data_IF_011538191576
#
_entry.id   IF_011538191576
#
_cell.length_a   1.000
_cell.length_b   1.000
_cell.length_c   1.000
_cell.angle_alpha   90.00
_cell.angle_beta   90.00
_cell.angle_gamma   90.00
#
_symmetry.space_group_name_H-M   'P 1'
#
loop_
_entity.id
_entity.type
_entity.pdbx_description
1 polymer ?
#
# COMPACT_ATOMS: atom_id res chain seq x y z
N UNK A 1 -5.66 20.29 -7.47
CA UNK A 1 -6.22 19.31 -6.30
C UNK A 1 -6.71 18.00 -7.16
N UNK A 2 -7.11 17.43 -8.56
CA UNK A 2 -7.52 16.19 -9.07
C UNK A 2 -6.48 15.11 -8.63
N UNK A 3 -4.87 15.28 -8.25
CA UNK A 3 -4.23 14.27 -8.77
C UNK A 3 -3.97 14.47 -6.88
N UNK A 4 -4.21 14.77 -6.14
CA UNK A 4 -4.24 14.85 -4.69
C UNK A 4 -5.36 14.07 -4.27
N UNK A 5 -6.58 14.20 -4.98
CA UNK A 5 -8.18 13.58 -4.28
C UNK A 5 -7.37 12.15 -4.69
N UNK A 6 -7.29 12.03 -5.75
CA UNK A 6 -6.84 10.48 -6.92
C UNK A 6 -6.00 9.63 -5.55
N UNK A 7 -5.23 10.62 -5.33
CA UNK A 7 -3.70 9.71 -4.51
C UNK A 7 -4.61 9.41 -2.78
N UNK A 8 -5.31 10.45 -2.85
CA UNK A 8 -6.18 10.04 -1.31
C UNK A 8 -6.91 8.86 -1.03
N UNK A 9 -7.90 8.88 -2.36
CA UNK A 9 -8.86 8.26 -2.21
C UNK A 9 -8.25 6.59 -2.65
N UNK A 10 -7.41 6.39 -3.23
CA UNK A 10 -6.53 5.25 -3.82
C UNK A 10 -5.81 4.67 -2.63
N UNK A 11 -5.39 5.47 -1.35
CA UNK A 11 -4.58 5.32 -0.51
C UNK A 11 -5.51 4.48 0.30
N UNK A 12 -6.69 5.59 0.52
CA UNK A 12 -7.73 5.21 1.24
C UNK A 12 -8.32 3.83 1.25
N UNK A 13 -8.85 3.39 -0.28
CA UNK A 13 -9.39 2.26 -0.44
C UNK A 13 -8.03 1.40 -0.05
N UNK A 14 -6.99 1.22 -0.24
CA UNK A 14 -6.07 0.50 0.07
C UNK A 14 -5.80 -0.08 1.36
N UNK A 15 -5.36 0.82 2.41
CA UNK A 15 -6.01 1.01 3.62
C UNK A 15 -7.09 0.70 4.25
N UNK A 16 -8.39 1.08 3.61
CA UNK A 16 -9.77 0.26 4.58
C UNK A 16 -9.68 -1.23 4.06
N UNK A 17 -9.33 -1.72 3.31
CA UNK A 17 -9.13 -3.37 3.50
C UNK A 17 -8.36 -3.82 4.25
N UNK A 18 -7.30 -3.35 5.25
CA UNK A 18 -6.91 -3.80 6.00
C UNK A 18 -7.46 -3.77 7.37
N UNK A 19 -8.06 -2.44 7.71
CA UNK A 19 -9.03 -2.12 8.70
C UNK A 19 -10.27 -2.90 9.16
N UNK A 20 -10.95 -3.12 7.81
CA UNK A 20 -12.13 -3.95 7.57
C UNK A 20 -11.92 -5.09 7.94
N UNK A 21 -10.80 -5.92 7.63
CA UNK A 21 -10.13 -7.34 8.15
C UNK A 21 -9.95 -7.27 9.72
N UNK A 22 -9.09 -6.27 9.84
CA UNK A 22 -8.56 -6.61 11.55
C UNK A 22 -9.92 -6.55 12.45
N UNK A 23 -11.39 -5.35 11.91
CA UNK A 23 -12.22 -5.30 12.85
C UNK A 23 -13.29 -6.40 12.60
N UNK A 24 -13.37 -7.34 11.58
CA UNK A 24 -13.88 -8.57 11.59
C UNK A 24 -13.39 -9.26 12.72
N UNK A 25 -12.32 -9.32 13.29
CA UNK A 25 -11.88 -10.23 14.14
C UNK A 25 -11.60 -9.82 15.66
N UNK A 26 -11.48 -8.40 15.73
CA UNK A 26 -11.19 -7.38 16.80
C UNK A 26 -12.59 -7.33 17.53
N UNK A 27 -14.00 -7.21 16.73
CA UNK A 27 -14.81 -6.90 16.97
C UNK A 27 -14.97 -4.91 15.88
N UNK A 28 -16.04 -4.38 15.77
CA UNK A 28 -16.64 -3.15 15.59
C UNK A 28 -16.45 -2.23 16.45
N UNK A 29 -15.28 -0.98 16.59
CA UNK A 29 -16.10 -0.09 17.68
C UNK A 29 -16.05 1.19 16.34
N UNK A 30 -17.25 1.50 16.09
CA UNK A 30 -17.10 2.67 15.04
C UNK A 30 -16.38 4.25 15.18
N UNK A 31 -16.37 4.50 16.75
CA UNK A 31 -15.29 5.54 17.11
C UNK A 31 -13.92 5.27 16.59
N UNK A 32 -13.54 3.84 17.14
CA UNK A 32 -11.69 3.73 16.86
C UNK A 32 -12.17 3.89 15.08
N UNK A 33 -12.79 3.31 14.48
CA UNK A 33 -13.13 3.20 12.74
C UNK A 33 -12.53 4.56 12.64
N UNK A 34 -13.35 5.29 13.03
CA UNK A 34 -13.52 6.76 12.59
C UNK A 34 -11.87 7.14 12.63
N UNK A 35 -11.72 6.89 13.65
CA UNK A 35 -10.48 8.07 14.31
C UNK A 35 -9.32 7.55 13.25
N UNK A 36 -9.20 6.05 12.97
CA UNK A 36 -8.11 5.80 12.53
C UNK A 36 -8.14 5.95 10.80
N UNK A 37 -10.03 6.22 10.04
CA UNK A 37 -9.74 7.25 8.56
C UNK A 37 -9.49 8.33 8.68
N UNK A 38 -9.56 9.05 9.70
CA UNK A 38 -9.22 10.56 10.25
C UNK A 38 -7.75 10.00 10.12
N UNK A 39 -6.51 9.77 10.87
CA UNK A 39 -5.67 9.12 10.83
C UNK A 39 -5.07 8.78 9.35
N UNK A 40 -5.12 7.89 8.88
CA UNK A 40 -4.97 7.53 7.44
C UNK A 40 -4.89 8.67 6.39
N UNK A 41 -6.28 9.71 6.62
CA UNK A 41 -6.24 11.19 5.76
C UNK A 41 -4.92 12.18 6.12
N UNK A 42 -4.29 12.05 7.12
CA UNK A 42 -3.76 12.84 7.71
C UNK A 42 -1.99 12.10 6.72
N UNK A 43 -1.55 10.85 7.32
CA UNK A 43 -0.61 9.86 6.76
C UNK A 43 -0.44 10.28 5.06
N UNK A 44 -1.90 9.43 4.97
CA UNK A 44 -1.82 9.89 3.46
C UNK A 44 -1.36 11.64 2.69
N UNK A 45 -2.11 12.86 3.57
CA UNK A 45 -1.16 13.77 2.94
C UNK A 45 0.04 14.30 3.31
N UNK A 46 0.55 13.62 4.45
CA UNK A 46 1.63 13.78 4.95
C UNK A 46 2.84 12.97 3.55
N UNK A 47 2.36 11.56 3.26
CA UNK A 47 2.81 10.85 1.86
C UNK A 47 2.99 11.36 0.82
N UNK A 48 1.34 12.01 0.54
CA UNK A 48 1.39 12.76 -0.83
C UNK A 48 2.32 13.93 -0.84
N UNK A 49 2.33 14.88 0.39
CA UNK A 49 3.68 15.84 0.03
C UNK A 49 4.83 15.66 0.20
N UNK A 50 5.21 14.37 0.89
CA UNK A 50 6.94 13.42 0.66
C UNK A 50 6.99 12.71 -0.83
N UNK A 51 6.45 12.72 -1.13
CA UNK A 51 6.09 12.33 -3.02
C UNK A 51 6.53 13.24 -3.80
N UNK A 52 5.88 14.80 -3.50
CA UNK A 52 6.16 15.66 -3.69
C UNK A 52 7.30 16.31 -4.08
N UNK A 53 7.68 16.17 -2.72
CA UNK A 53 8.86 16.86 -2.56
C UNK A 53 10.06 15.76 -2.82
N UNK A 54 10.00 14.72 -3.00
CA UNK A 54 11.21 13.86 -3.66
C UNK A 54 11.09 13.88 -5.43
N UNK A 55 9.64 14.13 -5.69
CA UNK A 55 9.56 14.39 -7.43
C UNK A 55 10.56 16.05 -7.60
N UNK A 56 10.59 16.69 -6.89
CA UNK A 56 11.55 18.05 -6.95
C UNK A 56 12.78 17.89 -6.68
N UNK A 57 13.24 17.21 -5.63
CA UNK A 57 14.59 17.06 -5.18
C UNK A 57 15.68 15.52 -5.89
N UNK A 58 14.83 14.38 -6.45
CA UNK A 58 15.76 13.96 -6.66
C UNK A 58 15.35 13.78 -8.03
N UNK A 59 15.97 14.29 -9.25
CA UNK A 59 15.96 13.94 -10.28
C UNK A 59 16.08 12.47 -11.37
N UNK A 60 16.39 11.32 -10.75
CA UNK A 60 15.86 10.31 -10.75
C UNK A 60 14.76 9.58 -10.37
N UNK A 61 13.74 9.44 -11.21
CA UNK A 61 12.47 8.89 -11.11
C UNK A 61 12.39 7.73 -10.31
N UNK A 62 13.75 6.76 -10.39
CA UNK A 62 13.56 5.43 -9.80
C UNK A 62 14.12 5.22 -8.71
N UNK A 63 14.85 6.22 -8.73
CA UNK A 63 15.61 6.40 -7.19
C UNK A 63 14.43 7.19 -5.82
N UNK A 64 13.76 8.49 -6.24
CA UNK A 64 12.65 8.91 -6.04
C UNK A 64 11.33 7.90 -5.83
N UNK A 65 11.33 7.34 -6.27
CA UNK A 65 10.27 5.85 -6.34
C UNK A 65 10.69 4.78 -5.17
N UNK A 66 11.89 4.04 -4.95
CA UNK A 66 12.54 3.26 -4.68
C UNK A 66 12.84 4.04 -3.24
N UNK A 67 13.19 5.61 -2.66
CA UNK A 67 13.43 6.00 -1.74
C UNK A 67 12.11 6.33 -0.80
N UNK A 68 10.62 6.98 -1.67
CA UNK A 68 9.51 6.44 -1.23
C UNK A 68 8.92 5.46 -1.09
N UNK A 69 9.18 3.94 -1.23
CA UNK A 69 8.60 3.16 -1.09
C UNK A 69 9.31 2.86 0.28
N UNK A 70 11.04 2.86 -0.01
CA UNK A 70 11.12 2.61 1.66
C UNK A 70 10.94 3.33 3.24
N UNK A 71 10.79 4.92 2.50
CA UNK A 71 10.18 5.53 3.53
C UNK A 71 8.93 5.36 4.35
N UNK A 72 8.18 4.64 3.52
CA UNK A 72 6.72 4.67 3.69
C UNK A 72 6.77 3.03 4.39
N UNK A 73 7.48 2.04 4.01
CA UNK A 73 7.80 1.02 5.16
C UNK A 73 8.21 1.17 6.66
N UNK A 74 9.33 1.61 6.37
CA UNK A 74 10.00 1.97 7.66
C UNK A 74 9.20 3.24 8.70
N UNK A 75 8.43 4.23 8.11
CA UNK A 75 8.20 4.85 8.60
C UNK A 75 6.48 4.28 9.11
N UNK A 76 6.13 3.57 8.67
CA UNK A 76 4.92 2.80 9.09
C UNK A 76 5.35 2.08 10.52
N UNK A 77 6.28 0.90 9.97
CA UNK A 77 6.80 0.06 11.07
C UNK A 77 6.94 0.99 12.08
N UNK A 78 7.60 2.42 12.32
CA UNK A 78 7.85 3.16 13.21
C UNK A 78 6.82 3.54 14.04
N UNK A 79 5.01 4.23 13.11
CA UNK A 79 3.87 4.19 13.78
C UNK A 79 3.80 3.33 14.61
N UNK A 80 3.68 1.53 13.96
CA UNK A 80 3.53 0.49 14.53
C UNK A 80 3.66 0.70 15.66
N UNK A 81 5.12 0.52 16.10
CA UNK A 81 5.87 0.20 16.69
C UNK A 81 6.00 1.33 18.16
N UNK A 82 5.79 2.61 17.93
CA UNK A 82 5.88 3.73 18.70
C UNK A 82 4.51 4.16 19.21
N UNK A 83 3.67 4.32 18.03
CA UNK A 83 2.30 4.75 18.30
C UNK A 83 1.36 3.66 18.91
N UNK A 84 1.30 2.74 18.48
CA UNK A 84 0.16 1.40 17.95
C UNK A 84 0.57 0.45 19.29
N UNK A 85 1.92 0.45 19.73
CA UNK A 85 2.60 -0.14 20.57
C UNK A 85 2.39 -1.85 19.49
N UNK A 86 2.43 -2.02 18.80
CA UNK A 86 2.53 -3.25 18.07
C UNK A 86 4.17 -2.93 17.58
N UNK A 87 4.96 -3.43 18.92
CA UNK A 87 6.41 -3.40 18.81
C UNK A 87 6.98 -4.95 18.21
N UNK A 88 8.40 -4.65 17.85
CA UNK A 88 8.46 -6.23 17.06
C UNK A 88 8.47 -7.42 17.44
N UNK A 89 7.37 -7.95 16.72
CA UNK A 89 7.22 -8.96 16.69
C UNK A 89 7.84 -10.48 15.82
N UNK A 90 7.29 -11.30 15.33
CA UNK A 90 7.63 -12.26 14.62
C UNK A 90 8.54 -11.30 13.48
N UNK A 91 9.53 -11.41 12.66
CA UNK A 91 9.82 -10.97 11.28
C UNK A 91 9.40 -11.47 10.17
N UNK A 92 8.60 -12.19 9.78
CA UNK A 92 7.53 -12.02 9.35
C UNK A 92 6.05 -11.36 9.58
N UNK A 93 5.82 -11.06 10.20
CA UNK A 93 4.60 -9.82 10.62
C UNK A 93 5.18 -9.06 10.39
N UNK A 94 6.43 -7.89 10.80
CA UNK A 94 6.82 -6.99 10.32
C UNK A 94 7.13 -6.71 8.98
N UNK A 95 7.68 -8.13 7.80
CA UNK A 95 7.50 -7.65 6.83
C UNK A 95 6.16 -7.58 6.44
N UNK A 96 5.24 -8.15 6.51
CA UNK A 96 4.00 -7.63 6.59
C UNK A 96 3.01 -6.46 6.59
N UNK A 97 3.43 -5.75 7.82
CA UNK A 97 3.07 -4.48 8.56
C UNK A 97 4.31 -3.71 7.22
N UNK A 98 5.17 -3.88 7.23
CA UNK A 98 6.11 -3.03 6.36
C UNK A 98 5.40 -2.86 4.82
N UNK A 99 5.25 -4.09 3.82
CA UNK A 99 4.54 -4.36 3.00
C UNK A 99 3.22 -3.33 2.89
N UNK A 100 2.45 -3.70 3.99
CA UNK A 100 1.19 -3.04 3.70
C UNK A 100 1.02 -1.07 3.75
N UNK A 101 2.31 -1.01 4.97
CA UNK A 101 2.74 0.51 4.92
C UNK A 101 2.63 1.13 3.53
N UNK A 102 4.17 0.35 3.04
CA UNK A 102 3.84 1.17 1.53
C UNK A 102 3.28 0.39 0.18
N UNK A 103 2.43 -0.50 0.75
CA UNK A 103 1.18 -0.63 -0.31
C UNK A 103 0.40 0.93 0.02
N UNK A 104 -0.24 1.55 0.70
CA UNK A 104 -0.97 2.23 1.04
C UNK A 104 -0.77 3.39 0.94
N UNK A 105 0.31 4.02 1.59
CA UNK A 105 1.47 5.17 1.34
C UNK A 105 1.82 5.42 -0.25
N UNK A 106 2.64 4.39 -0.95
CA UNK A 106 3.51 4.23 -2.32
C UNK A 106 2.63 3.97 -2.97
N UNK A 107 1.52 2.90 -2.99
CA UNK A 107 0.69 2.70 -3.47
C UNK A 107 -0.03 3.15 -4.84
N UNK A 108 -0.35 4.40 -3.73
CA UNK A 108 -1.39 5.80 -4.95
C UNK A 108 -0.35 6.44 -5.80
N UNK A 109 0.94 6.13 -5.49
CA UNK A 109 2.36 7.29 -6.19
C UNK A 109 2.18 6.75 -7.75
N UNK A 110 1.87 5.19 -7.54
CA UNK A 110 2.39 4.65 -9.04
C UNK A 110 1.32 4.27 -9.61
N UNK A 111 -0.03 4.39 -8.62
CA UNK A 111 -1.62 3.87 -9.46
C UNK A 111 -2.25 4.41 -9.65
N UNK A 112 -1.74 6.03 -9.45
CA UNK A 112 -2.11 7.67 -9.41
C UNK A 112 -1.24 8.33 -10.98
N UNK A 113 -0.18 7.27 -11.48
CA UNK A 113 0.64 7.80 -12.54
C UNK A 113 0.14 7.88 -13.78
N UNK A 114 0.47 9.09 -14.76
CA UNK A 114 0.33 8.54 -15.72
C UNK A 114 1.65 8.11 -17.01
N UNK A 115 1.54 6.72 -16.97
CA UNK A 115 2.52 5.71 -17.59
C UNK A 115 1.53 4.76 -18.24
N UNK A 116 2.14 4.81 -19.54
CA UNK A 116 1.34 3.25 -20.37
C UNK A 116 1.67 2.17 -19.88
N UNK A 117 2.64 1.93 -19.49
CA UNK A 117 3.09 0.46 -18.61
C UNK A 117 1.92 0.41 -17.40
N UNK A 118 2.08 1.44 -16.58
CA UNK A 118 1.13 1.59 -15.43
C UNK A 118 -0.49 1.54 -15.71
N UNK A 119 -0.69 2.51 -16.74
CA UNK A 119 -2.64 2.51 -17.31
C UNK A 119 -2.62 0.77 -18.04
N UNK A 120 -1.95 0.07 -18.61
CA UNK A 120 -2.29 -1.34 -18.90
C UNK A 120 -2.36 -2.42 -17.69
N UNK A 121 -1.95 -2.40 -16.79
CA UNK A 121 -1.85 -2.96 -15.61
C UNK A 121 -2.36 -2.79 -13.90
N UNK A 122 -2.69 -1.31 -14.27
CA UNK A 122 -3.66 -0.90 -12.82
C UNK A 122 -5.00 -1.74 -12.42
N UNK A 123 -5.66 -1.67 -14.19
CA UNK A 123 -7.35 -2.32 -13.77
C UNK A 123 -6.84 -4.22 -13.21
N UNK A 124 -5.80 -4.59 -13.98
CA UNK A 124 -5.28 -5.94 -13.45
C UNK A 124 -5.10 -5.79 -11.68
N UNK A 125 -4.46 -4.75 -11.43
CA UNK A 125 -3.74 -4.83 -9.89
C UNK A 125 -5.23 -4.40 -8.74
N UNK A 126 -6.39 -3.68 -9.56
CA UNK A 126 -7.60 -3.34 -8.85
C UNK A 126 -8.52 -4.70 -8.71
N UNK A 127 -8.45 -6.00 -10.05
CA UNK A 127 -9.24 -6.49 -10.17
C UNK A 127 -8.78 -7.55 -9.07
N UNK A 128 -7.14 -8.34 -9.10
CA UNK A 128 -6.52 -8.65 -7.82
C UNK A 128 -6.75 -8.69 -6.78
N UNK A 129 -6.66 -7.08 -6.11
CA UNK A 129 -6.96 -6.74 -5.05
C UNK A 129 -8.19 -6.83 -4.70
N UNK A 130 -9.37 -6.83 -5.55
CA UNK A 130 -10.84 -7.29 -4.98
C UNK A 130 -10.97 -8.65 -5.26
N UNK A 131 -10.41 -8.90 -5.99
CA UNK A 131 -10.60 -10.67 -5.89
C UNK A 131 -10.23 -11.40 -4.48
N UNK A 132 -8.86 -10.60 -4.17
CA UNK A 132 -8.34 -11.08 -3.10
C UNK A 132 -8.61 -10.84 -1.79
N UNK A 133 -9.05 -9.31 -1.60
CA UNK A 133 -9.96 -8.76 -0.43
C UNK A 133 -11.25 -9.82 -0.63
N UNK A 134 -12.55 -10.04 -1.40
CA UNK A 134 -13.27 -10.89 -1.37
C UNK A 134 -13.08 -12.24 -0.47
N UNK A 135 -11.70 -13.10 -1.75
CA UNK A 135 -11.43 -13.95 -0.65
C UNK A 135 -11.01 -14.30 0.29
N UNK A 136 -10.42 -13.23 1.03
CA UNK A 136 -9.75 -13.44 2.25
C UNK A 136 -11.03 -12.80 3.25
N UNK A 137 -11.80 -11.81 3.19
CA UNK A 137 -12.81 -11.92 4.09
C UNK A 137 -13.71 -12.87 4.17
N UNK A 138 -13.71 -13.82 3.08
CA UNK A 138 -15.18 -15.03 2.94
C UNK A 138 -14.34 -16.09 3.86
N UNK A 139 -13.08 -16.34 3.74
CA UNK A 139 -11.91 -17.16 4.64
C UNK A 139 -12.32 -17.05 5.85
N UNK A 140 -12.26 -15.60 6.39
CA UNK A 140 -12.10 -15.42 7.75
C UNK A 140 -13.59 -15.58 8.25
N UNK A 141 -14.80 -15.19 7.04
CA UNK A 141 -16.01 -15.44 8.23
C UNK A 141 -16.27 -16.84 8.31
N UNK A 142 -15.98 -17.43 7.39
CA UNK A 142 -16.20 -18.74 7.62
C UNK A 142 -15.53 -19.70 8.59
N UNK A 143 -13.66 -19.20 9.28
CA UNK A 143 -13.23 -19.84 9.74
C UNK A 143 -13.94 -20.28 11.62
N UNK A 144 -13.44 -21.71 11.78
CA UNK A 144 -14.65 -21.91 12.72
C UNK A 144 -14.63 -21.53 14.02
N UNK A 145 -13.23 -20.49 14.74
CA UNK A 145 -12.88 -20.04 15.79
C UNK A 145 -11.94 -18.72 16.03
N UNK A 146 -11.83 -18.32 16.60
CA UNK A 146 -11.03 -17.07 16.45
C UNK A 146 -9.73 -17.11 16.66
N UNK A 147 -8.84 -18.13 17.23
CA UNK A 147 -7.78 -18.64 16.83
C UNK A 147 -7.86 -18.53 15.39
N UNK A 148 -8.11 -19.20 14.38
CA UNK A 148 -8.10 -19.74 13.25
C UNK A 148 -8.34 -18.17 12.07
N UNK A 149 -9.00 -17.02 12.50
CA UNK A 149 -9.45 -16.04 11.99
C UNK A 149 -8.28 -15.25 12.41
N UNK A 150 -7.59 -15.19 13.53
CA UNK A 150 -6.41 -14.36 13.71
C UNK A 150 -5.55 -15.13 12.77
N UNK A 151 -4.95 -16.33 12.51
CA UNK A 151 -3.61 -16.77 11.92
C UNK A 151 -4.11 -16.37 10.71
N UNK A 152 -5.42 -16.75 9.98
CA UNK A 152 -5.83 -16.27 8.42
C UNK A 152 -5.58 -15.33 8.27
N UNK A 153 -5.82 -14.30 9.13
CA UNK A 153 -5.75 -12.74 8.56
C UNK A 153 -4.47 -12.11 8.60
N UNK A 154 -3.75 -12.88 9.51
CA UNK A 154 -2.42 -12.06 9.92
C UNK A 154 -1.44 -12.63 8.75
N UNK A 155 -1.87 -14.27 7.90
CA UNK A 155 -0.37 -14.50 6.82
C UNK A 155 -1.39 -14.04 5.95
N UNK A 156 -3.00 -13.92 5.72
CA UNK A 156 -3.26 -13.50 4.61
C UNK A 156 -3.27 -11.90 4.08
N UNK A 157 -3.37 -11.35 5.23
CA UNK A 157 -3.05 -9.48 4.96
C UNK A 157 -1.41 -9.58 4.58
N UNK A 158 -0.18 -10.24 5.42
CA UNK A 158 0.92 -9.91 5.34
C UNK A 158 1.40 -10.47 4.20
N UNK A 159 0.85 -11.69 3.22
CA UNK A 159 1.23 -11.88 2.21
C UNK A 159 0.91 -11.81 1.10
N UNK A 160 -0.49 -10.68 1.06
CA UNK A 160 -0.97 -10.52 -0.25
C UNK A 160 -0.47 -8.72 -0.21
N UNK A 161 -0.21 -8.33 1.37
CA UNK A 161 0.27 -7.13 1.02
C UNK A 161 1.56 -7.04 0.27
N UNK A 162 2.47 -7.82 0.69
CA UNK A 162 3.60 -8.29 0.28
C UNK A 162 3.91 -8.87 -1.00
N UNK A 163 2.98 -9.04 -1.94
CA UNK A 163 2.28 -9.40 -2.98
C UNK A 163 2.09 -8.23 -3.94
N UNK A 164 1.17 -7.36 -3.46
CA UNK A 164 1.31 -5.96 -3.99
C UNK A 164 2.23 -4.98 -3.89
N UNK A 165 2.56 -5.05 -2.85
CA UNK A 165 3.99 -4.02 -2.59
C UNK A 165 5.12 -4.34 -3.89
N UNK A 166 5.64 -5.84 -3.86
CA UNK A 166 6.20 -6.38 -5.24
C UNK A 166 5.99 -5.69 -6.46
N UNK A 167 4.27 -5.93 -6.64
CA UNK A 167 4.06 -5.85 -7.57
C UNK A 167 3.96 -4.14 -8.22
N UNK A 168 3.76 -3.51 -7.19
CA UNK A 168 3.68 -2.00 -6.91
C UNK A 168 5.54 -1.23 -7.74
N UNK A 169 6.33 -2.26 -6.99
CA UNK A 169 7.79 -2.21 -7.78
C UNK A 169 7.98 -2.42 -9.27
N UNK A 170 7.28 -3.84 -9.68
CA UNK A 170 7.69 -4.19 -10.51
C UNK A 170 6.86 -2.85 -11.61
N UNK A 171 6.17 -2.51 -11.18
CA UNK A 171 5.07 -1.20 -12.47
C UNK A 171 6.00 -0.17 -12.25
N UNK A 172 6.83 -0.24 -11.08
CA UNK A 172 7.74 1.28 -11.17
C UNK A 172 9.09 0.92 -11.87
N UNK A 173 9.66 -0.49 -12.51
CA UNK A 173 10.55 -0.74 -13.05
C UNK A 173 10.56 -0.72 -14.34
N UNK A 174 9.10 -1.51 -14.69
CA UNK A 174 8.20 -1.06 -15.94
C UNK A 174 8.64 0.22 -16.91
N UNK A 175 7.68 1.00 -15.79
CA UNK A 175 7.70 2.46 -16.10
C UNK A 175 9.10 2.97 -16.47
N UNK A 176 10.09 2.97 -15.78
CA UNK A 176 11.20 3.25 -15.99
C UNK A 176 11.92 2.92 -17.21
N UNK A 177 11.85 1.57 -17.69
CA UNK A 177 11.92 0.73 -18.44
C UNK A 177 11.85 1.32 -20.15
N UNK A 178 10.43 1.46 -20.00
CA UNK A 178 9.85 2.03 -21.35
C UNK A 178 10.42 3.90 -21.67
N UNK A 179 10.45 4.40 -20.54
CA UNK A 179 10.96 5.60 -20.57
C UNK A 179 12.07 5.81 -21.44
N UNK A 180 13.22 4.99 -20.88
CA UNK A 180 14.88 4.44 -21.24
C UNK A 180 14.74 4.33 -23.11
N UNK A 181 13.82 3.28 -23.23
CA UNK A 181 13.76 3.07 -24.61
C UNK A 181 12.95 3.75 -25.66
N UNK A 182 12.01 4.77 -25.08
CA UNK A 182 11.34 5.72 -25.83
C UNK A 182 12.43 6.98 -25.94
N UNK A 183 13.71 7.52 -25.01
CA UNK A 183 14.76 8.11 -25.35
C UNK A 183 15.59 7.61 -25.91
N UNK A 184 16.18 6.28 -26.38
CA UNK A 184 17.04 6.27 -26.68
C UNK A 184 16.85 5.95 -28.43
N UNK A 185 15.48 5.39 -28.60
CA UNK A 185 14.53 5.69 -30.47
C UNK A 185 14.71 7.16 -30.72
N UNK A 186 14.76 8.34 -30.06
CA UNK A 186 14.69 9.63 -30.69
C UNK A 186 16.08 10.35 -30.79
N UNK A 187 16.88 9.62 -30.01
CA UNK A 187 18.38 9.72 -30.10
C UNK A 187 19.30 9.04 -31.57
N UNK A 188 18.51 7.95 -31.87
CA UNK A 188 19.39 7.69 -33.30
C UNK A 188 19.11 7.81 -34.35
#
# INVERSE_FOLDING_TARGET
MKNYLQFLLTGLILGLFTEVELKLIAGINPSMFITVLFAYRVILTMSYAGSKLLGRFISSQWKGDLLHYSAAGFFGLAIEWILLGNGPGSNSLQLGMFAMWTTFCFGPRILTRDSPAIKKDRRKFWIAFAVAAMLITTVVLLAPHLKAKIVITALALSGTYLIWSIWLLILVWQSNRNIQLATTIHDA
#
